data_IF_626998358209
#
_entry.id   IF_626998358209
#
_cell.length_a   1.000
_cell.length_b   1.000
_cell.length_c   1.000
_cell.angle_alpha   90.00
_cell.angle_beta   90.00
_cell.angle_gamma   90.00
#
_symmetry.space_group_name_H-M   'P 1'
#
loop_
_entity.id
_entity.type
_entity.pdbx_description
1 polymer ?
#
# COMPACT_ATOMS: atom_id res chain seq x y z
N UNK A 1 -8.27 -5.45 -10.36
CA UNK A 1 -8.25 -3.83 -10.77
C UNK A 1 -7.86 -3.30 -12.14
N UNK A 2 -8.06 -2.88 -12.68
CA UNK A 2 -6.91 -3.13 -13.65
C UNK A 2 -5.73 -2.16 -13.44
N UNK A 3 -4.65 -2.51 -13.95
CA UNK A 3 -3.64 -2.51 -13.69
C UNK A 3 -3.17 -0.91 -13.63
N UNK A 4 -4.00 -0.05 -14.45
CA UNK A 4 -3.87 1.65 -13.86
C UNK A 4 -4.16 2.01 -12.92
N UNK A 5 -5.00 1.37 -12.38
CA UNK A 5 -5.92 1.78 -10.69
C UNK A 5 -4.89 2.07 -9.27
N UNK A 6 -3.54 0.52 -9.48
CA UNK A 6 -3.09 0.30 -8.87
C UNK A 6 -1.80 0.94 -9.08
N UNK A 7 -1.29 1.61 -10.25
CA UNK A 7 -0.60 2.53 -10.42
C UNK A 7 -1.02 3.70 -9.73
N UNK A 8 -2.32 4.46 -10.03
CA UNK A 8 -2.73 5.36 -9.29
C UNK A 8 -2.61 5.44 -7.78
N UNK A 9 -3.55 4.05 -7.21
CA UNK A 9 -2.78 3.98 -5.83
C UNK A 9 -1.81 4.36 -5.16
N UNK A 10 -0.99 3.86 -6.08
CA UNK A 10 0.69 3.83 -5.65
C UNK A 10 1.26 5.40 -5.58
N UNK A 11 0.96 5.89 -6.59
CA UNK A 11 1.39 7.60 -6.72
C UNK A 11 0.74 8.30 -5.94
N UNK A 12 -0.49 7.94 -5.62
CA UNK A 12 -1.60 8.58 -4.70
C UNK A 12 -0.58 8.58 -2.49
N UNK A 13 -0.15 6.82 -2.30
CA UNK A 13 0.14 6.86 -1.70
C UNK A 13 1.35 7.47 -1.21
N UNK A 14 1.77 7.34 -1.99
CA UNK A 14 3.68 7.70 -2.05
C UNK A 14 3.46 9.50 -2.00
N UNK A 15 2.94 10.27 -2.91
CA UNK A 15 2.27 11.72 -2.94
C UNK A 15 2.33 11.91 -1.06
N UNK A 16 0.87 11.76 -0.85
CA UNK A 16 0.85 11.53 0.77
C UNK A 16 2.01 11.31 1.56
N UNK A 17 2.41 10.38 1.36
CA UNK A 17 3.04 10.05 2.74
C UNK A 17 4.67 10.90 2.37
N UNK A 18 5.03 11.55 1.20
CA UNK A 18 5.82 12.75 0.55
C UNK A 18 5.28 14.09 1.85
N UNK A 19 3.95 14.31 1.41
CA UNK A 19 3.72 15.56 2.29
C UNK A 19 3.56 15.26 3.26
N UNK A 20 3.51 14.21 4.16
CA UNK A 20 3.18 14.06 5.99
C UNK A 20 4.82 14.21 6.22
N UNK A 21 5.88 13.85 5.23
CA UNK A 21 6.93 14.09 5.92
C UNK A 21 7.86 15.40 5.44
N UNK A 22 7.17 16.19 4.79
CA UNK A 22 7.56 17.32 4.11
C UNK A 22 6.66 18.65 4.85
N UNK A 23 5.95 18.20 5.40
CA UNK A 23 5.36 19.37 6.27
C UNK A 23 4.86 18.88 7.83
N UNK A 24 4.71 18.23 8.35
CA UNK A 24 4.86 17.84 9.87
C UNK A 24 6.75 17.78 9.95
N UNK A 25 7.48 18.73 10.95
CA UNK A 25 8.86 18.77 11.52
C UNK A 25 8.26 17.65 12.24
N UNK A 26 8.43 15.93 12.28
CA UNK A 26 8.77 14.90 13.38
C UNK A 26 10.40 15.28 13.89
N UNK A 27 10.01 14.59 14.97
CA UNK A 27 11.93 14.23 15.67
C UNK A 27 11.74 12.82 15.11
N UNK A 28 13.47 12.77 14.77
CA UNK A 28 13.82 11.64 13.93
C UNK A 28 13.41 10.01 14.23
N UNK A 29 12.81 9.83 15.63
CA UNK A 29 12.42 8.54 16.07
C UNK A 29 10.68 8.51 15.28
N UNK A 30 10.54 9.29 15.41
CA UNK A 30 8.31 9.57 14.81
C UNK A 30 8.40 9.22 13.33
N UNK A 31 9.52 9.77 12.86
CA UNK A 31 9.53 9.50 11.33
C UNK A 31 9.71 8.43 10.98
N UNK A 32 10.84 7.87 11.54
CA UNK A 32 11.37 6.21 11.22
C UNK A 32 9.88 5.38 11.76
N UNK A 33 9.09 5.76 12.85
CA UNK A 33 8.30 4.43 12.95
C UNK A 33 6.96 4.93 11.83
N UNK A 34 6.77 6.16 11.40
CA UNK A 34 5.48 6.40 10.83
C UNK A 34 5.87 5.98 9.10
N UNK A 35 7.15 6.25 8.50
CA UNK A 35 7.61 5.83 7.48
C UNK A 35 7.57 3.85 7.32
N UNK A 36 7.69 3.53 8.44
CA UNK A 36 8.10 1.71 8.58
C UNK A 36 6.55 1.65 8.90
N UNK A 37 5.63 2.05 9.24
CA UNK A 37 3.98 1.80 9.17
C UNK A 37 3.77 1.93 7.82
N UNK A 38 3.79 2.75 7.12
CA UNK A 38 3.07 3.14 5.33
C UNK A 38 4.01 2.45 4.71
N UNK A 39 4.96 1.82 4.84
CA UNK A 39 5.64 0.53 3.80
C UNK A 39 4.93 -0.56 4.35
N UNK A 40 4.84 -0.92 5.38
CA UNK A 40 4.06 -2.20 5.71
C UNK A 40 2.90 -2.21 5.02
N UNK A 41 1.92 -0.84 5.28
CA UNK A 41 0.77 -0.87 5.20
C UNK A 41 0.54 -1.06 3.21
N UNK A 42 1.28 -0.24 2.60
CA UNK A 42 1.56 -0.44 1.24
C UNK A 42 1.72 -2.40 0.72
N UNK A 43 2.87 -2.53 1.58
CA UNK A 43 3.27 -4.26 1.05
C UNK A 43 2.16 -4.67 1.46
N UNK A 44 1.34 -5.12 2.49
CA UNK A 44 0.19 -5.58 2.96
C UNK A 44 -1.09 -5.13 1.94
N UNK A 45 -1.26 -4.32 1.35
CA UNK A 45 -2.14 -3.85 0.35
C UNK A 45 -1.72 -4.41 -1.02
N UNK A 46 -0.62 -4.28 -1.23
CA UNK A 46 0.21 -4.88 -3.05
C UNK A 46 -0.50 -6.52 -2.69
N UNK A 47 0.57 -6.99 -1.34
CA UNK A 47 0.02 -8.56 -1.84
C UNK A 47 -1.90 -8.84 -1.67
N UNK A 48 -2.42 -8.22 -1.14
CA UNK A 48 -3.89 -8.11 -1.12
C UNK A 48 -4.72 -7.73 -2.71
N UNK A 49 -3.54 -7.07 -2.86
CA UNK A 49 -3.99 -6.26 -4.91
C UNK A 49 -3.42 -6.90 -5.92
N UNK A 50 -2.57 -7.89 -5.69
CA UNK A 50 -1.79 -8.88 -6.45
C UNK A 50 -2.45 -10.07 -6.46
N UNK A 51 -3.58 -10.13 -5.34
CA UNK A 51 -4.22 -11.45 -5.57
C UNK A 51 -4.09 -12.62 -5.07
N UNK A 52 -2.95 -12.80 -4.27
CA UNK A 52 -2.72 -13.85 -3.54
C UNK A 52 -4.42 -14.31 -2.96
N UNK A 53 -4.97 -13.64 -2.44
CA UNK A 53 -6.55 -14.10 -1.96
C UNK A 53 -7.69 -14.11 -3.78
N UNK A 54 -7.17 -13.86 -4.96
CA UNK A 54 -7.87 -13.94 -5.79
C UNK A 54 -7.51 -14.88 -6.46
N UNK A 55 -6.33 -15.36 -6.39
CA UNK A 55 -5.77 -17.05 -7.08
C UNK A 55 -6.71 -18.01 -6.29
N UNK A 56 -7.20 -17.79 -5.11
CA UNK A 56 -8.40 -18.79 -4.59
C UNK A 56 -9.71 -18.15 -4.59
N UNK A 57 -9.87 -16.85 -5.44
CA UNK A 57 -11.22 -16.78 -5.76
C UNK A 57 -11.79 -17.34 -7.08
N UNK A 58 -10.58 -17.76 -7.91
CA UNK A 58 -10.45 -18.65 -9.26
C UNK A 58 -11.03 -19.86 -9.17
N UNK A 59 -10.38 -20.25 -8.35
CA UNK A 59 -10.69 -22.04 -8.01
C UNK A 59 -12.75 -22.10 -7.48
N UNK A 60 -13.20 -21.88 -8.19
CA UNK A 60 -14.83 -22.73 -8.16
C UNK A 60 -14.31 -23.92 -8.10
N UNK A 61 -14.33 -24.70 -7.13
CA UNK A 61 -14.63 -26.32 -6.34
C UNK A 61 -15.94 -25.98 -6.42
N UNK A 62 -16.85 -26.63 -7.35
CA UNK A 62 -17.98 -26.55 -7.34
C UNK A 62 -18.95 -27.05 -9.01
N UNK A 63 -19.06 -28.34 -9.27
CA UNK A 63 -19.58 -28.76 -9.77
C UNK A 63 -19.91 -30.02 -8.55
#
# INVERSE_FOLDING_TARGET
MPLIQVVMVLIVVGVLLWLINRFIPMAGSIKSILNAVVVIAVVLWLLNVFGIFSYLSTIHVGK
#
